data_IF_141934520731
#
_entry.id   IF_141934520731
#
_cell.length_a   1.000
_cell.length_b   1.000
_cell.length_c   1.000
_cell.angle_alpha   90.00
_cell.angle_beta   90.00
_cell.angle_gamma   90.00
#
_symmetry.space_group_name_H-M   'P 1'
#
loop_
_entity.id
_entity.type
_entity.pdbx_description
1 polymer ?
#
# COMPACT_ATOMS: atom_id res chain seq x y z
N UNK A 1 1.02 7.46 -9.52
CA UNK A 1 1.43 6.73 -8.03
C UNK A 1 3.00 6.30 -7.97
N UNK A 2 3.05 5.94 -8.94
CA UNK A 2 4.92 5.23 -9.25
C UNK A 2 6.27 6.32 -8.82
N UNK A 3 5.82 7.29 -9.61
CA UNK A 3 6.93 8.35 -9.20
C UNK A 3 6.82 9.10 -7.49
N UNK A 4 5.34 9.54 -7.29
CA UNK A 4 5.34 9.71 -5.49
C UNK A 4 5.90 8.99 -4.96
N UNK A 5 5.76 7.43 -5.11
CA UNK A 5 6.68 6.56 -4.22
C UNK A 5 8.29 6.53 -4.15
N UNK A 6 8.74 6.97 -5.32
CA UNK A 6 10.02 6.98 -5.56
C UNK A 6 11.04 8.06 -5.33
N UNK A 7 10.09 9.01 -5.36
CA UNK A 7 9.97 10.27 -4.68
C UNK A 7 10.26 10.83 -3.13
N UNK A 8 9.11 9.89 -2.36
CA UNK A 8 8.94 9.39 -1.15
C UNK A 8 10.31 8.89 -0.44
N UNK A 9 10.66 7.45 -1.31
CA UNK A 9 12.03 6.77 -0.91
C UNK A 9 13.31 7.59 -1.04
N UNK A 10 13.11 7.86 -1.99
CA UNK A 10 14.52 8.82 -2.32
C UNK A 10 14.69 10.05 -1.26
N UNK A 11 13.46 10.79 -0.87
CA UNK A 11 14.04 11.70 0.45
C UNK A 11 13.68 10.90 1.63
N UNK A 12 13.10 9.84 1.62
CA UNK A 12 13.53 9.15 2.98
C UNK A 12 14.78 8.85 3.09
N UNK A 13 15.20 8.12 1.66
CA UNK A 13 16.54 7.56 2.18
C UNK A 13 17.64 8.59 2.24
N UNK A 14 17.76 10.09 1.93
CA UNK A 14 18.22 11.04 2.36
C UNK A 14 17.88 11.71 3.73
N UNK A 15 16.97 11.31 4.54
CA UNK A 15 16.79 12.05 6.11
C UNK A 15 16.77 10.95 6.40
N UNK A 16 17.44 9.72 6.53
CA UNK A 16 17.85 7.99 7.13
C UNK A 16 18.87 8.40 7.89
N UNK A 17 19.83 8.78 7.38
CA UNK A 17 21.07 9.13 8.23
C UNK A 17 21.02 10.11 8.53
N UNK A 18 20.13 11.01 8.46
CA UNK A 18 20.20 12.07 9.58
C UNK A 18 19.49 12.26 10.85
N UNK A 19 18.97 10.68 11.37
CA UNK A 19 18.15 10.48 12.38
C UNK A 19 18.86 9.94 13.49
N UNK A 20 18.68 9.67 14.38
CA UNK A 20 19.36 8.99 15.89
C UNK A 20 19.62 7.79 15.61
N UNK A 21 20.42 7.24 15.55
CA UNK A 21 20.33 5.33 15.32
C UNK A 21 19.35 4.93 16.14
N UNK A 22 18.92 4.74 17.12
CA UNK A 22 18.03 3.91 17.41
C UNK A 22 16.38 4.15 16.39
N UNK A 23 16.01 5.57 16.53
CA UNK A 23 14.96 5.58 15.48
C UNK A 23 15.37 5.24 13.83
N UNK A 24 16.18 5.40 13.44
CA UNK A 24 16.75 4.68 12.15
C UNK A 24 16.21 2.91 12.24
N UNK A 25 16.82 2.57 13.31
CA UNK A 25 16.71 0.35 13.17
C UNK A 25 15.28 0.45 13.31
N UNK A 26 14.57 1.77 13.90
CA UNK A 26 12.97 1.25 13.69
C UNK A 26 12.46 1.06 12.29
N UNK A 27 12.82 2.50 12.04
CA UNK A 27 12.22 3.03 9.94
C UNK A 27 12.80 1.88 9.00
N UNK A 28 13.96 1.06 9.29
CA UNK A 28 14.22 0.09 8.24
C UNK A 28 14.95 -0.57 8.85
N UNK A 29 14.38 -1.87 8.76
CA UNK A 29 15.50 -2.83 9.18
C UNK A 29 16.53 -3.57 8.23
N UNK A 30 16.76 -2.54 7.13
CA UNK A 30 17.25 -2.73 6.04
C UNK A 30 18.87 -1.28 6.60
N UNK A 31 19.65 -2.06 7.17
CA UNK A 31 20.89 -1.04 7.45
C UNK A 31 22.21 -1.52 5.82
N UNK A 32 22.47 0.00 5.48
CA UNK A 32 23.03 -0.10 4.33
C UNK A 32 23.29 1.39 3.77
N UNK A 33 24.53 1.95 3.21
CA UNK A 33 23.84 3.31 2.22
C UNK A 33 23.08 3.57 1.27
N UNK A 34 22.10 4.32 1.97
CA UNK A 34 21.02 4.87 1.05
C UNK A 34 21.48 5.24 -0.99
N UNK A 35 22.14 4.37 -1.18
CA UNK A 35 21.88 4.67 -3.01
C UNK A 35 21.38 3.52 -3.47
N UNK A 36 20.76 4.18 -4.89
CA UNK A 36 19.53 3.79 -5.25
C UNK A 36 20.50 2.68 -6.79
N UNK A 37 20.11 1.88 -6.87
CA UNK A 37 20.75 0.60 -7.53
C UNK A 37 19.63 -0.24 -8.20
N UNK A 38 19.06 0.14 -9.00
CA UNK A 38 17.95 -0.64 -9.59
C UNK A 38 18.15 -2.56 -9.46
N UNK A 39 17.52 -3.10 -8.95
CA UNK A 39 17.53 -4.12 -8.42
C UNK A 39 16.42 -5.01 -8.03
N UNK A 40 15.99 -6.09 -8.99
CA UNK A 40 14.92 -7.20 -8.22
C UNK A 40 15.40 -7.71 -7.38
N UNK A 41 13.52 -8.16 -6.05
CA UNK A 41 14.16 -8.64 -5.20
C UNK A 41 14.45 -10.10 -5.26
N UNK A 42 15.16 -10.84 -4.94
CA UNK A 42 15.18 -12.70 -5.45
C UNK A 42 14.10 -13.18 -5.56
N UNK A 43 13.66 -14.25 -6.01
CA UNK A 43 12.64 -14.45 -6.45
C UNK A 43 11.75 -14.31 -6.89
N UNK A 44 11.66 -13.11 -7.53
CA UNK A 44 10.92 -12.21 -8.16
C UNK A 44 9.56 -12.55 -8.17
N UNK A 45 9.90 -13.37 -9.15
CA UNK A 45 8.15 -14.32 -9.26
C UNK A 45 7.07 -15.18 -8.82
N UNK A 46 7.64 -15.40 -7.44
CA UNK A 46 7.14 -16.30 -6.49
C UNK A 46 6.39 -14.87 -5.79
N UNK A 47 7.28 -13.81 -5.53
CA UNK A 47 6.59 -12.51 -4.81
C UNK A 47 5.30 -11.93 -5.58
N UNK A 48 5.12 -12.34 -7.20
CA UNK A 48 4.39 -11.74 -7.92
C UNK A 48 3.53 -12.88 -7.46
N UNK A 49 3.54 -13.78 -7.09
CA UNK A 49 2.57 -14.65 -7.16
C UNK A 49 1.68 -14.68 -5.68
N UNK A 50 2.55 -14.30 -4.86
CA UNK A 50 2.16 -13.99 -2.98
C UNK A 50 1.73 -12.60 -3.31
N UNK A 51 1.86 -12.02 -3.92
CA UNK A 51 1.63 -10.45 -3.57
C UNK A 51 0.05 -10.74 -4.28
N UNK A 52 -0.17 -11.18 -5.44
CA UNK A 52 -1.68 -10.97 -5.64
C UNK A 52 -2.43 -12.23 -5.20
N UNK A 53 -2.14 -13.31 -5.52
CA UNK A 53 -2.90 -14.35 -4.70
C UNK A 53 -2.99 -14.56 -3.53
N UNK A 54 -1.98 -14.48 -2.23
CA UNK A 54 -2.06 -15.07 -1.28
C UNK A 54 -2.21 -13.15 -0.15
N UNK A 55 -1.81 -12.28 -0.62
CA UNK A 55 -2.18 -10.68 -0.35
C UNK A 55 -2.88 -9.79 -0.89
N UNK A 56 -3.06 -9.30 -2.03
CA UNK A 56 -3.66 -8.60 -2.03
C UNK A 56 -4.97 -9.04 -2.75
N UNK A 57 -5.29 -10.03 -3.19
CA UNK A 57 -6.58 -11.02 -3.33
C UNK A 57 -7.62 -10.66 -2.70
N UNK A 58 -7.29 -12.02 -1.35
CA UNK A 58 -7.95 -11.91 -0.24
C UNK A 58 -8.60 -10.56 0.64
N UNK A 59 -7.45 -9.59 0.79
CA UNK A 59 -7.86 -8.39 1.46
C UNK A 59 -8.89 -7.46 0.66
N UNK A 60 -8.39 -7.33 -0.98
CA UNK A 60 -9.07 -6.46 -1.53
C UNK A 60 -10.77 -7.75 -1.73
N UNK A 61 -10.56 -8.75 -1.34
CA UNK A 61 -12.21 -9.20 -1.33
C UNK A 61 -12.89 -9.06 -0.01
N UNK A 62 -12.53 -9.39 1.25
CA UNK A 62 -12.25 -8.53 2.39
C UNK A 62 -12.87 -6.93 2.26
N UNK A 63 -11.75 -6.37 2.37
CA UNK A 63 -12.00 -4.89 2.63
C UNK A 63 -13.24 -4.40 1.48
N UNK A 64 -12.61 -4.43 -0.49
CA UNK A 64 -13.95 -3.68 -1.16
C UNK A 64 -15.05 -4.85 -1.31
N UNK A 65 -14.57 -6.05 -1.88
CA UNK A 65 -15.63 -6.90 -1.88
C UNK A 65 -16.72 -6.90 -1.14
N UNK A 66 -16.51 -7.22 0.33
CA UNK A 66 -17.41 -7.41 1.46
C UNK A 66 -17.76 -6.16 2.43
N UNK A 67 -16.67 -5.78 3.30
CA UNK A 67 -17.16 -4.59 4.04
C UNK A 67 -17.61 -3.05 3.30
N UNK A 68 -16.71 -2.94 1.80
CA UNK A 68 -17.01 -1.18 1.90
C UNK A 68 -18.47 -1.63 0.76
N UNK A 69 -18.95 -2.85 0.47
CA UNK A 69 -20.20 -3.29 0.04
C UNK A 69 -21.21 -3.30 1.10
N UNK A 70 -20.98 -3.95 2.00
CA UNK A 70 -22.24 -3.83 3.53
C UNK A 70 -22.00 -2.68 3.96
N UNK A 71 -21.03 -1.72 3.90
CA UNK A 71 -20.84 -0.74 4.69
C UNK A 71 -21.87 0.42 3.75
N UNK A 72 -21.84 0.33 2.48
CA UNK A 72 -22.34 0.99 1.62
C UNK A 72 -24.36 1.01 1.36
N UNK A 73 -24.56 0.10 1.60
CA UNK A 73 -26.11 -0.51 2.05
C UNK A 73 -26.28 0.01 2.87
N UNK A 74 -25.51 0.25 4.03
CA UNK A 74 -26.30 0.63 5.29
C UNK A 74 -26.01 2.45 5.45
N UNK A 75 -24.85 3.05 4.50
CA UNK A 75 -24.80 4.28 4.22
C UNK A 75 -24.73 4.76 2.76
N UNK A 76 -25.72 4.90 2.05
CA UNK A 76 -26.09 4.86 0.89
C UNK A 76 -25.57 5.92 0.24
N UNK A 77 -25.03 7.33 1.11
CA UNK A 77 -25.34 8.35 0.44
C UNK A 77 -23.83 8.27 0.37
N UNK A 78 -23.57 9.22 -0.45
CA UNK A 78 -22.32 9.58 -1.09
C UNK A 78 -22.06 10.78 -2.08
N UNK A 79 -20.92 11.53 -2.91
CA UNK A 79 -20.51 12.53 -3.70
C UNK A 79 -20.57 11.21 -4.51
N UNK A 80 -20.48 11.75 -6.09
CA UNK A 80 -20.14 10.86 -7.32
C UNK A 80 -18.86 11.55 -7.76
N UNK A 81 -17.24 10.97 -7.40
CA UNK A 81 -16.29 11.68 -8.26
C UNK A 81 -15.88 10.76 -8.97
N UNK A 82 -15.07 11.05 -10.23
CA UNK A 82 -14.61 10.42 -11.52
C UNK A 82 -14.96 9.03 -11.37
N UNK A 83 -16.28 9.00 -11.64
CA UNK A 83 -17.24 7.77 -11.55
C UNK A 83 -17.62 6.94 -10.49
N UNK A 84 -16.74 7.47 -9.44
CA UNK A 84 -16.77 6.51 -8.14
C UNK A 84 -17.16 7.05 -7.19
N UNK A 85 -18.68 6.47 -6.47
CA UNK A 85 -19.11 6.84 -4.80
C UNK A 85 -18.32 6.85 -3.78
N UNK A 86 -17.96 8.45 -3.27
CA UNK A 86 -17.10 8.75 -2.51
C UNK A 86 -17.90 8.98 -1.06
N UNK A 87 -18.43 7.87 -0.20
CA UNK A 87 -19.26 8.33 0.75
C UNK A 87 -18.53 7.89 2.43
N UNK A 88 -19.34 7.87 3.01
CA UNK A 88 -18.60 7.12 4.87
C UNK A 88 -18.25 5.68 4.43
N UNK A 89 -18.96 4.95 3.81
CA UNK A 89 -18.65 3.86 3.74
C UNK A 89 -16.96 3.70 3.00
N UNK A 90 -16.93 4.21 1.67
CA UNK A 90 -15.62 4.73 1.33
C UNK A 90 -14.35 4.78 2.80
N UNK A 91 -14.36 5.98 2.78
CA UNK A 91 -13.93 6.30 4.10
C UNK A 91 -13.12 5.59 5.02
N UNK A 92 -14.33 5.24 5.46
CA UNK A 92 -14.38 3.93 6.79
C UNK A 92 -13.40 2.73 6.51
N UNK A 93 -13.77 2.13 5.42
CA UNK A 93 -13.19 1.18 4.61
C UNK A 93 -11.87 1.49 4.75
N UNK A 94 -11.45 2.32 4.10
CA UNK A 94 -9.95 2.72 4.13
C UNK A 94 -8.96 2.64 5.25
N UNK A 95 -9.83 3.47 6.26
CA UNK A 95 -9.26 3.50 7.57
C UNK A 95 -8.98 2.47 8.31
N UNK A 96 -10.22 1.57 7.96
CA UNK A 96 -9.83 0.01 9.29
C UNK A 96 -8.85 -0.71 8.25
N UNK A 97 -9.23 -0.47 6.97
CA UNK A 97 -7.68 -1.59 6.33
C UNK A 97 -6.67 -0.47 7.00
N UNK A 98 -6.03 0.70 7.02
CA UNK A 98 -4.74 1.01 7.42
C UNK A 98 -4.80 0.80 8.64
N UNK A 99 -6.07 0.87 9.90
CA UNK A 99 -5.64 0.18 10.82
C UNK A 99 -5.46 -0.95 11.42
N UNK A 100 -6.07 -2.10 10.22
CA UNK A 100 -5.40 -3.29 10.25
C UNK A 100 -4.28 -3.77 10.35
N UNK A 101 -3.55 -2.74 9.28
CA UNK A 101 -2.16 -3.03 9.33
C UNK A 101 -0.88 -2.55 10.42
N UNK A 102 -1.92 -2.27 11.41
CA UNK A 102 -1.05 -2.04 12.96
C UNK A 102 -0.82 -2.89 13.84
N UNK A 103 -1.85 -4.00 13.54
CA UNK A 103 -1.33 -5.52 14.34
C UNK A 103 -0.07 -5.94 13.86
N UNK A 104 0.67 -5.15 13.19
CA UNK A 104 2.26 -5.85 13.16
C UNK A 104 3.32 -4.07 13.69
N UNK A 105 2.54 -3.39 14.74
CA UNK A 105 2.69 -2.45 15.19
C UNK A 105 4.08 -1.40 14.83
N UNK A 106 3.91 -1.71 13.46
CA UNK A 106 5.08 -0.69 12.90
C UNK A 106 3.79 0.34 12.19
N UNK A 107 4.21 1.77 12.36
CA UNK A 107 3.11 3.03 12.57
C UNK A 107 3.42 3.72 11.18
N UNK A 108 4.32 3.84 10.19
CA UNK A 108 4.94 4.18 9.28
C UNK A 108 3.43 2.93 8.46
N UNK A 109 3.57 2.08 8.42
CA UNK A 109 2.51 0.90 7.51
C UNK A 109 1.05 2.36 7.84
N UNK A 110 0.37 2.96 8.91
CA UNK A 110 -0.56 3.77 8.21
C UNK A 110 -0.79 4.15 7.28
N UNK A 111 0.64 4.69 6.03
CA UNK A 111 0.51 5.42 5.00
C UNK A 111 0.05 4.24 3.86
N UNK A 112 -0.53 3.78 4.41
CA UNK A 112 -1.12 2.75 3.25
C UNK A 112 -2.61 3.10 3.01
N UNK A 113 -3.34 3.64 4.23
CA UNK A 113 -4.67 4.76 3.86
C UNK A 113 -4.28 5.36 2.74
N UNK A 114 -3.51 5.78 1.92
CA UNK A 114 -3.30 6.53 0.97
C UNK A 114 -3.73 5.74 -0.84
N UNK A 115 -2.93 4.75 -0.47
CA UNK A 115 -3.24 3.43 -1.25
C UNK A 115 -4.68 3.20 -1.20
N UNK A 116 -4.82 2.74 0.03
CA UNK A 116 -6.24 2.18 0.14
C UNK A 116 -7.54 2.82 -0.59
N UNK A 117 -7.09 4.09 -0.29
CA UNK A 117 -8.61 5.21 -0.87
C UNK A 117 -8.39 4.82 -2.50
N UNK A 118 -7.28 5.26 -3.05
CA UNK A 118 -7.37 4.25 -4.64
C UNK A 118 -8.23 2.75 -4.60
N UNK A 119 -7.56 1.97 -4.40
CA UNK A 119 -8.43 0.71 -4.27
C UNK A 119 -9.72 0.65 -3.85
N UNK A 120 -10.69 1.39 -2.99
CA UNK A 120 -11.47 1.81 -2.52
C UNK A 120 -12.39 2.49 -3.64
N UNK A 121 -12.13 3.44 -4.40
CA UNK A 121 -12.77 4.19 -5.94
C UNK A 121 -12.45 3.19 -6.56
N UNK A 122 -11.37 2.57 -7.34
CA UNK A 122 -11.28 1.43 -7.73
C UNK A 122 -12.51 0.84 -7.84
N UNK A 123 -12.73 0.29 -6.50
CA UNK A 123 -13.67 -0.64 -6.84
C UNK A 123 -15.45 -0.03 -7.09
N UNK A 124 -15.30 1.40 -6.56
CA UNK A 124 -17.00 2.12 -6.86
C UNK A 124 -16.82 2.76 -8.02
N UNK A 125 -15.72 2.39 -8.92
CA UNK A 125 -15.95 3.09 -10.08
C UNK A 125 -16.42 1.87 -10.67
N UNK A 126 -15.84 0.77 -10.77
CA UNK A 126 -15.46 -0.50 -12.00
C UNK A 126 -16.62 -1.57 -11.42
N UNK A 127 -17.16 -1.79 -10.28
CA UNK A 127 -18.15 -2.56 -9.67
C UNK A 127 -17.01 -4.03 -9.43
N UNK A 128 -15.89 -4.11 -9.57
CA UNK A 128 -15.69 -5.47 -9.63
C UNK A 128 -13.93 -4.87 -8.69
N UNK A 129 -13.76 -6.00 -7.67
CA UNK A 129 -12.65 -5.94 -6.94
C UNK A 129 -10.94 -6.27 -7.51
N UNK A 130 -10.88 -6.79 -9.16
CA UNK A 130 -9.99 -7.04 -9.50
C UNK A 130 -9.06 -6.02 -9.78
N UNK A 131 -9.60 -5.17 -10.61
CA UNK A 131 -8.69 -3.96 -11.09
C UNK A 131 -7.89 -3.42 -9.19
N UNK A 132 -8.53 -3.10 -8.43
CA UNK A 132 -8.02 -3.43 -7.02
C UNK A 132 -6.73 -3.50 -5.91
N UNK A 133 -7.43 -5.25 -6.47
CA UNK A 133 -6.44 -6.22 -6.24
C UNK A 133 -4.97 -6.37 -7.35
N UNK A 134 -5.07 -6.29 -8.47
CA UNK A 134 -3.71 -6.27 -9.13
C UNK A 134 -2.88 -4.90 -8.75
N UNK A 135 -3.79 -3.49 -8.82
CA UNK A 135 -3.40 -2.38 -8.63
C UNK A 135 -2.50 -2.27 -6.82
N UNK A 136 -3.09 -3.06 -6.53
CA UNK A 136 -2.58 -3.14 -4.99
C UNK A 136 -1.00 -4.02 -4.95
N UNK A 137 -1.18 -5.49 -5.50
CA UNK A 137 -0.44 -6.67 -5.54
C UNK A 137 0.97 -5.46 -6.46
N UNK A 138 0.56 -4.70 -7.49
CA UNK A 138 1.42 -4.08 -8.26
C UNK A 138 2.76 -3.03 -7.01
N UNK A 139 1.60 -1.81 -6.37
CA UNK A 139 2.17 -1.06 -5.34
C UNK A 139 3.08 -1.84 -4.44
N UNK A 140 2.49 -3.21 -3.78
CA UNK A 140 3.57 -4.15 -2.98
C UNK A 140 4.94 -4.41 -3.65
N UNK A 141 4.65 -4.67 -4.79
CA UNK A 141 5.78 -5.36 -5.79
C UNK A 141 7.23 -4.18 -6.13
N UNK A 142 6.46 -2.98 -5.99
CA UNK A 142 6.93 -1.36 -6.15
C UNK A 142 7.48 -1.15 -5.21
N UNK A 143 7.18 -1.11 -4.10
CA UNK A 143 6.99 -0.76 -2.58
C UNK A 143 8.76 -2.04 -2.65
N UNK A 144 8.77 -3.07 -2.45
CA UNK A 144 10.08 -4.29 -2.70
C UNK A 144 10.83 -3.83 -3.43
N UNK A 145 10.28 -3.52 -4.56
CA UNK A 145 11.42 -3.18 -5.72
C UNK A 145 12.45 -1.69 -4.88
N UNK A 146 11.75 -1.03 -4.23
CA UNK A 146 12.41 0.12 -3.96
C UNK A 146 13.20 -0.15 -2.77
N UNK A 147 12.29 -1.09 -1.99
CA UNK A 147 13.31 -1.70 -0.88
C UNK A 147 14.29 -1.56 -1.18
N UNK A 148 14.89 -2.94 -1.75
CA UNK A 148 15.86 -3.69 -2.22
C UNK A 148 16.82 -2.84 -3.24
N UNK A 149 16.38 -1.84 -4.10
CA UNK A 149 17.36 -0.82 -4.53
C UNK A 149 17.46 0.17 -3.82
N UNK A 150 17.19 0.70 -2.85
CA UNK A 150 17.86 1.77 -1.90
C UNK A 150 18.46 0.98 -0.69
N UNK A 151 18.15 -0.09 -0.26
CA UNK A 151 18.98 -0.38 0.98
C UNK A 151 19.13 -1.96 1.53
N UNK A 152 19.45 -2.31 -0.29
CA UNK A 152 20.63 -3.62 -0.57
C UNK A 152 21.67 -3.50 -0.05
N UNK A 153 22.75 -3.53 0.49
CA UNK A 153 24.21 -3.83 0.84
C UNK A 153 24.67 -4.17 -0.74
N UNK A 154 26.05 -3.76 -0.55
CA UNK A 154 26.93 -4.96 -1.80
C UNK A 154 27.04 -6.07 -1.62
#
# INVERSE_FOLDING_TARGET
VGPLFFLAFAAFAEVLPLLPESLARHLTPLAGEAHFRPRLPPRFGEWVIDQLFVVALPEEFFYRGYLQARLRDAWPRGRKVLGGRLGRAYWVTALLFALGHLAIFETWRLAVFFPALLFGWMRERTGTVMGAALFHAACNLYVRFLEVSFFSGP
#
